data_IF_847908373988
#
_entry.id   IF_847908373988
#
_cell.length_a   1.000
_cell.length_b   1.000
_cell.length_c   1.000
_cell.angle_alpha   90.00
_cell.angle_beta   90.00
_cell.angle_gamma   90.00
#
_symmetry.space_group_name_H-M   'P 1'
#
loop_
_entity.id
_entity.type
_entity.pdbx_description
1 polymer ?
#
# COMPACT_ATOMS: atom_id res chain seq x y z
N UNK A 1 -12.15 10.57 5.45
CA UNK A 1 -11.85 9.03 5.70
C UNK A 1 -10.68 8.89 5.35
N UNK A 2 -9.57 8.68 6.23
CA UNK A 2 -8.05 7.97 6.45
C UNK A 2 -8.03 7.22 5.37
N UNK A 3 -6.87 7.90 4.30
CA UNK A 3 -6.46 6.53 3.76
C UNK A 3 -6.02 5.50 4.33
N UNK A 4 -5.19 5.88 6.01
CA UNK A 4 -4.64 4.84 6.95
C UNK A 4 -6.14 3.00 6.71
N UNK A 5 -7.34 4.02 6.85
CA UNK A 5 -8.79 2.78 6.81
C UNK A 5 -8.99 1.97 5.58
N UNK A 6 -8.69 2.52 4.49
CA UNK A 6 -8.12 1.77 3.43
C UNK A 6 -7.30 0.76 3.45
N UNK A 7 -6.32 1.17 4.00
CA UNK A 7 -4.80 0.17 3.49
C UNK A 7 -5.31 -0.82 4.67
N UNK A 8 -5.56 -0.79 5.63
CA UNK A 8 -5.97 -1.97 6.67
C UNK A 8 -6.83 -2.64 6.88
N UNK A 9 -7.98 -1.99 6.03
CA UNK A 9 -8.86 -2.97 5.19
C UNK A 9 -8.64 -3.89 4.01
N UNK A 10 -8.16 -3.40 3.33
CA UNK A 10 -7.30 -4.29 2.18
C UNK A 10 -6.18 -5.28 2.67
N UNK A 11 -5.65 -5.24 3.66
CA UNK A 11 -4.39 -5.50 4.89
C UNK A 11 -5.60 -6.53 5.49
N UNK A 12 -6.53 -6.66 6.17
CA UNK A 12 -7.71 -7.75 6.57
C UNK A 12 -7.86 -8.33 5.41
N UNK A 13 -8.39 -8.13 4.21
CA UNK A 13 -9.01 -9.01 3.26
C UNK A 13 -8.02 -9.53 2.24
N UNK A 14 -6.62 -9.18 2.21
CA UNK A 14 -5.25 -9.82 1.49
C UNK A 14 -5.07 -11.24 2.23
N UNK A 15 -5.58 -12.17 2.82
CA UNK A 15 -5.52 -13.39 3.44
C UNK A 15 -6.44 -14.05 2.60
N UNK A 16 -6.95 -13.44 1.48
CA UNK A 16 -7.76 -14.27 0.77
C UNK A 16 -9.02 -14.84 1.56
N UNK A 17 -10.00 -14.52 2.75
CA UNK A 17 -11.09 -15.38 3.14
C UNK A 17 -12.08 -13.83 3.36
N UNK A 18 -13.19 -14.31 3.88
CA UNK A 18 -14.08 -13.22 3.51
C UNK A 18 -14.60 -13.42 5.19
N UNK A 19 -14.55 -11.55 5.33
CA UNK A 19 -15.16 -11.46 6.48
C UNK A 19 -16.17 -9.81 6.48
N UNK A 20 -17.47 -10.04 7.47
CA UNK A 20 -18.45 -9.42 7.60
C UNK A 20 -17.99 -7.80 7.92
N UNK A 21 -18.92 -6.80 7.44
CA UNK A 21 -18.60 -5.22 7.63
C UNK A 21 -18.28 -5.04 9.21
N UNK A 22 -19.19 -5.82 9.67
CA UNK A 22 -19.48 -5.65 11.34
C UNK A 22 -17.59 -5.99 11.71
N UNK A 23 -17.19 -7.47 11.58
CA UNK A 23 -15.97 -7.87 11.86
C UNK A 23 -14.71 -7.42 11.82
N UNK A 24 -15.05 -6.24 10.25
CA UNK A 24 -13.62 -5.75 9.76
C UNK A 24 -14.07 -3.66 10.48
N UNK A 25 -15.05 -3.67 10.92
CA UNK A 25 -15.75 -2.61 11.47
C UNK A 25 -15.13 -2.68 12.78
N UNK A 26 -15.02 -3.61 13.62
CA UNK A 26 -14.83 -3.95 14.75
C UNK A 26 -13.36 -3.85 15.26
N UNK A 27 -12.89 -4.19 14.56
CA UNK A 27 -10.89 -4.65 14.22
C UNK A 27 -10.76 -3.02 13.95
N UNK A 28 -11.06 -1.99 12.91
CA UNK A 28 -10.97 -0.51 13.02
C UNK A 28 -11.18 0.24 14.02
N UNK A 29 -12.52 -0.18 14.60
CA UNK A 29 -12.70 0.68 15.43
C UNK A 29 -14.24 1.49 14.87
N UNK A 30 -14.61 1.37 14.13
CA UNK A 30 -15.82 1.90 12.54
C UNK A 30 -16.58 0.97 12.85
N UNK A 31 -17.68 1.54 12.13
CA UNK A 31 -19.03 1.74 12.14
C UNK A 31 -18.93 0.38 10.75
N UNK A 32 -20.09 -0.29 10.46
CA UNK A 32 -20.41 -0.90 9.27
C UNK A 32 -20.76 -0.25 8.05
N UNK A 33 -21.16 0.96 8.03
CA UNK A 33 -21.23 1.90 7.13
C UNK A 33 -20.11 2.28 6.76
N UNK A 34 -19.04 2.83 7.62
CA UNK A 34 -18.18 3.44 6.94
C UNK A 34 -17.37 1.99 6.25
N UNK A 35 -17.50 1.14 6.72
CA UNK A 35 -16.37 0.01 5.83
C UNK A 35 -17.30 -0.08 4.83
N UNK A 36 -18.70 0.12 4.39
CA UNK A 36 -19.26 -0.12 3.27
C UNK A 36 -18.72 0.75 2.18
N UNK A 37 -18.43 1.67 2.75
CA UNK A 37 -17.91 2.88 1.71
C UNK A 37 -16.39 2.95 1.93
N UNK A 38 -15.60 2.12 2.51
CA UNK A 38 -14.44 2.10 2.08
C UNK A 38 -14.03 0.84 0.82
N UNK A 39 -15.26 -0.08 0.89
CA UNK A 39 -15.21 -1.00 0.36
C UNK A 39 -15.74 -0.96 -1.31
N UNK A 40 -16.58 0.27 -1.60
CA UNK A 40 -16.93 0.82 -2.54
C UNK A 40 -15.36 1.41 -3.22
N UNK A 41 -15.04 1.93 -2.09
CA UNK A 41 -13.87 3.31 -2.22
C UNK A 41 -12.25 2.21 -3.23
N UNK A 42 -12.47 0.74 -2.65
CA UNK A 42 -11.64 0.14 -2.71
C UNK A 42 -11.96 -0.39 -4.17
N UNK A 43 -13.60 -0.70 -4.21
CA UNK A 43 -13.73 -0.80 -5.98
C UNK A 43 -13.60 -0.15 -7.05
N UNK A 44 -13.65 1.26 -6.69
CA UNK A 44 -13.65 2.71 -7.94
C UNK A 44 -12.11 2.50 -7.95
N UNK A 45 -11.17 2.08 -7.00
CA UNK A 45 -9.36 1.59 -7.39
C UNK A 45 -9.18 0.39 -8.04
N UNK A 46 -10.30 -0.54 -8.80
CA UNK A 46 -10.07 -1.39 -9.48
C UNK A 46 -10.35 -2.65 -8.73
N UNK A 47 -9.93 -2.48 -7.31
CA UNK A 47 -9.88 -4.02 -6.84
C UNK A 47 -11.16 -4.72 -7.01
N UNK A 48 -10.65 -6.05 -7.38
CA UNK A 48 -12.23 -7.05 -7.03
C UNK A 48 -12.61 -7.50 -5.62
N UNK A 49 -14.05 -7.09 -5.39
CA UNK A 49 -14.16 -7.15 -3.94
C UNK A 49 -15.54 -7.82 -4.03
N UNK A 50 -15.65 -8.74 -4.04
CA UNK A 50 -17.28 -9.93 -3.83
C UNK A 50 -17.79 -9.53 -2.47
N UNK A 51 -19.21 -9.55 -2.64
CA UNK A 51 -19.82 -9.49 -1.39
C UNK A 51 -20.44 -11.11 -1.24
N UNK A 52 -20.26 -11.96 -0.81
CA UNK A 52 -20.76 -13.02 -0.22
C UNK A 52 -21.88 -12.94 0.76
N UNK A 53 -23.01 -13.59 0.16
CA UNK A 53 -24.27 -13.38 1.03
C UNK A 53 -23.97 -14.77 2.40
N UNK A 54 -24.10 -13.86 3.73
CA UNK A 54 -23.52 -14.64 4.82
C UNK A 54 -22.56 -14.34 5.48
N UNK A 55 -21.49 -14.02 4.45
CA UNK A 55 -19.98 -13.79 5.15
C UNK A 55 -19.48 -12.59 4.45
N UNK A 56 -20.22 -11.56 3.89
CA UNK A 56 -19.12 -10.62 4.20
C UNK A 56 -18.40 -10.10 2.96
N UNK A 57 -17.51 -9.87 2.98
CA UNK A 57 -16.43 -9.21 1.61
C UNK A 57 -15.33 -10.32 1.47
N UNK A 58 -15.21 -10.49 0.18
CA UNK A 58 -13.78 -11.08 -0.31
C UNK A 58 -12.89 -10.46 -0.99
N UNK A 59 -11.34 -10.12 -1.07
CA UNK A 59 -11.17 -9.88 -2.05
C UNK A 59 -10.79 -11.25 -2.91
N UNK A 60 -10.94 -11.17 -4.42
CA UNK A 60 -10.37 -11.95 -5.49
C UNK A 60 -9.22 -11.62 -6.01
N UNK A 61 -8.55 -10.68 -5.58
CA UNK A 61 -7.06 -10.32 -6.53
C UNK A 61 -6.10 -10.57 -5.47
N UNK A 62 -5.13 -11.45 -6.07
CA UNK A 62 -3.99 -11.86 -5.42
C UNK A 62 -3.37 -10.43 -4.61
N UNK A 63 -3.45 -9.91 -3.68
CA UNK A 63 -2.96 -8.63 -3.42
C UNK A 63 -1.95 -9.31 -2.12
N UNK A 64 -0.74 -8.63 -2.22
CA UNK A 64 0.44 -8.71 -1.51
C UNK A 64 0.64 -7.59 -1.24
N UNK A 65 0.62 -6.92 0.22
CA UNK A 65 0.95 -5.91 0.73
C UNK A 65 2.52 -5.70 0.87
N UNK A 66 3.07 -4.78 0.73
CA UNK A 66 4.34 -4.61 1.47
C UNK A 66 4.42 -4.67 2.78
N UNK A 67 5.37 -5.11 3.44
CA UNK A 67 5.67 -5.30 4.75
C UNK A 67 7.65 -4.88 4.76
N UNK A 68 7.45 -3.99 5.67
CA UNK A 68 9.26 -3.38 5.90
C UNK A 68 9.92 -4.96 6.60
N UNK A 69 9.58 -5.72 7.17
CA UNK A 69 9.75 -6.54 7.82
C UNK A 69 10.66 -7.94 7.39
N UNK A 70 9.23 -8.28 6.43
CA UNK A 70 9.44 -9.45 5.00
C UNK A 70 10.45 -8.38 4.34
N UNK A 71 10.34 -8.02 3.79
CA UNK A 71 11.51 -7.21 2.86
C UNK A 71 13.01 -7.50 3.13
N UNK A 72 12.58 -6.81 4.36
CA UNK A 72 14.42 -6.90 5.66
C UNK A 72 15.07 -8.04 5.83
N UNK A 73 13.86 -9.16 6.39
CA UNK A 73 14.03 -10.08 6.14
C UNK A 73 14.60 -11.26 4.65
N UNK A 74 14.02 -11.03 3.94
CA UNK A 74 14.49 -11.63 2.54
C UNK A 74 15.86 -11.23 2.16
N UNK A 75 16.16 -10.25 2.31
CA UNK A 75 17.52 -9.49 2.11
C UNK A 75 18.65 -10.52 2.88
N UNK A 76 19.51 -11.26 1.93
CA UNK A 76 20.31 -12.10 2.69
C UNK A 76 22.06 -10.94 3.06
N UNK A 77 21.71 -9.96 2.16
CA UNK A 77 22.71 -8.68 2.27
C UNK A 77 22.24 -7.37 3.23
N UNK A 78 23.62 -6.61 3.46
CA UNK A 78 23.23 -5.28 4.15
C UNK A 78 23.78 -4.38 3.05
N UNK A 79 23.08 -4.81 1.49
CA UNK A 79 22.92 -3.42 0.72
C UNK A 79 22.56 -2.33 0.98
N UNK A 80 21.35 -2.09 1.81
CA UNK A 80 21.01 -0.61 2.09
C UNK A 80 20.62 -1.27 3.45
N UNK A 81 21.36 0.30 4.04
CA UNK A 81 21.61 0.55 5.63
C UNK A 81 20.08 0.70 6.22
N UNK A 82 18.36 1.13 4.76
CA UNK A 82 17.76 1.51 5.43
C UNK A 82 16.42 1.35 4.54
N UNK A 83 15.55 0.78 4.60
CA UNK A 83 13.94 0.05 3.97
C UNK A 83 12.97 0.78 4.53
N UNK A 84 12.59 1.96 3.52
CA UNK A 84 11.32 2.29 4.10
C UNK A 84 9.95 1.88 2.99
N UNK A 85 8.78 1.80 3.82
CA UNK A 85 8.04 1.54 3.32
C UNK A 85 6.88 2.63 3.58
N UNK A 86 5.96 3.16 2.20
CA UNK A 86 4.98 3.74 2.56
C UNK A 86 3.81 3.36 2.25
N UNK A 87 2.57 3.96 2.97
CA UNK A 87 1.08 3.65 2.40
C UNK A 87 0.90 4.20 0.97
N UNK A 88 1.33 5.87 1.21
CA UNK A 88 0.88 7.00 0.11
C UNK A 88 2.32 7.83 -0.03
N UNK A 89 2.98 7.87 -1.25
CA UNK A 89 3.41 9.32 -1.37
C UNK A 89 3.30 10.59 -2.73
N UNK A 90 4.15 11.20 -3.22
CA UNK A 90 3.41 12.17 -3.98
C UNK A 90 4.71 11.23 -5.22
N UNK A 91 5.81 10.54 -4.70
CA UNK A 91 7.21 10.69 -5.18
C UNK A 91 8.02 9.01 -4.40
N UNK A 92 8.44 8.24 -4.86
CA UNK A 92 9.05 7.79 -3.91
C UNK A 92 10.35 8.36 -4.04
N UNK A 93 11.18 8.47 -5.19
CA UNK A 93 12.38 9.69 -5.66
C UNK A 93 12.26 11.06 -4.98
N UNK A 94 11.09 11.76 -5.18
CA UNK A 94 11.04 12.84 -4.57
C UNK A 94 11.06 12.44 -3.07
N UNK A 95 11.02 11.69 -2.53
CA UNK A 95 10.61 11.48 -0.76
C UNK A 95 12.46 11.01 -0.22
N UNK A 96 13.21 10.58 -1.21
CA UNK A 96 14.32 9.97 -0.50
C UNK A 96 15.20 11.15 -1.15
N UNK A 97 15.18 12.19 -2.18
CA UNK A 97 15.90 13.14 -2.09
C UNK A 97 15.24 14.50 -1.20
N UNK A 98 14.06 14.22 -0.65
CA UNK A 98 14.13 15.81 0.06
C UNK A 98 14.15 14.85 1.54
N UNK A 99 14.28 13.98 2.08
CA UNK A 99 14.40 13.51 3.50
C UNK A 99 15.74 13.12 3.74
N UNK A 100 17.16 12.96 2.78
CA UNK A 100 17.81 12.04 2.88
C UNK A 100 19.10 12.67 2.08
N UNK A 101 19.03 14.47 1.79
CA UNK A 101 19.74 14.73 0.77
C UNK A 101 21.32 14.99 1.01
N UNK A 102 22.08 14.60 2.43
CA UNK A 102 23.16 14.85 2.83
C UNK A 102 23.29 13.27 3.59
N UNK A 103 22.64 12.04 3.19
CA UNK A 103 22.70 10.49 3.54
C UNK A 103 23.79 10.23 2.87
N UNK A 104 24.65 9.49 3.72
CA UNK A 104 25.37 8.72 3.01
C UNK A 104 25.71 6.89 3.21
N UNK A 105 23.89 6.76 3.53
CA UNK A 105 23.30 5.39 3.71
C UNK A 105 22.63 4.72 2.37
N UNK A 106 22.97 3.88 1.82
CA UNK A 106 21.96 3.24 1.01
C UNK A 106 21.06 2.64 1.47
N UNK A 107 19.87 3.90 1.01
CA UNK A 107 17.89 3.54 1.00
C UNK A 107 17.75 2.86 -0.20
N UNK A 108 16.00 2.56 0.59
CA UNK A 108 15.48 2.29 -0.79
C UNK A 108 14.11 2.75 0.08
N UNK A 109 13.42 3.20 -0.64
CA UNK A 109 11.76 3.74 -0.71
C UNK A 109 11.15 3.09 -1.00
N UNK A 110 9.93 2.14 -1.01
CA UNK A 110 8.65 1.51 -1.60
C UNK A 110 7.80 1.87 -1.33
N UNK A 111 6.42 2.30 -2.16
CA UNK A 111 5.30 2.79 -2.10
C UNK A 111 4.07 1.93 -2.68
N UNK A 112 3.25 1.69 -1.57
CA UNK A 112 1.60 1.01 -2.43
C UNK A 112 1.14 1.99 -3.63
N UNK A 113 1.27 3.21 -3.70
CA UNK A 113 0.66 4.08 -4.17
C UNK A 113 1.23 5.93 -4.15
N UNK A 114 1.90 5.92 -5.75
CA UNK A 114 2.47 7.43 -5.95
C UNK A 114 0.89 8.35 -6.55
N UNK A 115 1.20 9.56 -6.05
CA UNK A 115 -0.14 10.32 -6.85
C UNK A 115 0.24 11.56 -7.51
N UNK A 116 1.77 11.57 -7.28
CA UNK A 116 2.42 12.46 -8.43
C UNK A 116 3.52 11.63 -9.22
N UNK A 117 3.37 10.57 -9.14
CA UNK A 117 4.55 9.55 -9.95
C UNK A 117 5.13 10.42 -11.48
N UNK A 118 6.37 10.41 -11.52
CA UNK A 118 7.03 11.03 -12.28
C UNK A 118 7.33 10.46 -13.09
N UNK A 119 7.70 10.05 -14.78
CA UNK A 119 8.20 9.56 -15.62
C UNK A 119 9.54 10.37 -16.30
N UNK A 120 10.22 10.00 -17.23
CA UNK A 120 11.06 10.67 -18.17
C UNK A 120 9.82 11.70 -19.17
N UNK A 121 10.92 12.96 -19.52
CA UNK A 121 10.33 14.27 -19.86
C UNK A 121 8.65 14.68 -19.41
N UNK A 122 9.03 14.50 -18.29
CA UNK A 122 7.82 14.69 -17.05
C UNK A 122 6.30 14.35 -17.48
N UNK A 123 6.69 13.09 -17.94
CA UNK A 123 5.62 12.26 -18.15
C UNK A 123 4.91 11.65 -17.00
N UNK A 124 3.59 11.40 -16.67
CA UNK A 124 3.47 11.12 -15.45
C UNK A 124 3.15 9.87 -15.57
N UNK A 125 3.50 8.86 -14.35
CA UNK A 125 3.98 7.59 -14.07
C UNK A 125 2.54 7.23 -13.11
N UNK A 126 1.73 6.52 -13.90
CA UNK A 126 0.77 5.96 -12.86
C UNK A 126 1.12 4.77 -11.97
N UNK A 127 0.95 4.77 -10.84
CA UNK A 127 0.90 3.73 -9.92
C UNK A 127 0.00 3.41 -9.49
N UNK A 128 -1.23 2.50 -9.38
CA UNK A 128 -2.21 1.78 -9.15
C UNK A 128 -2.19 1.55 -7.68
N UNK A 129 -2.92 1.77 -6.70
CA UNK A 129 -2.69 1.24 -5.23
C UNK A 129 -2.98 0.40 -5.75
N UNK A 130 -1.79 -0.80 -4.73
CA UNK A 130 -1.36 -1.99 -4.56
C UNK A 130 -1.82 -2.89 -5.61
N UNK A 131 -0.95 -2.17 -6.64
CA UNK A 131 -1.01 -3.04 -8.01
C UNK A 131 0.53 -2.79 -8.92
N UNK A 132 1.26 -1.61 -8.21
CA UNK A 132 2.80 -1.71 -8.80
C UNK A 132 3.63 -1.56 -7.56
N UNK A 133 5.18 -1.96 -8.17
CA UNK A 133 5.90 -1.59 -7.19
C UNK A 133 6.78 -0.57 -7.39
N UNK A 134 6.16 0.26 -6.91
CA UNK A 134 7.07 2.06 -7.05
C UNK A 134 7.99 1.98 -6.08
N UNK A 135 9.00 2.10 -6.75
CA UNK A 135 10.54 1.65 -6.00
C UNK A 135 11.70 3.33 -6.50
N UNK A 136 12.28 3.67 -5.33
CA UNK A 136 13.54 3.95 -5.97
C UNK A 136 14.45 4.08 -5.04
N UNK A 137 15.60 3.86 -5.19
CA UNK A 137 17.09 3.84 -4.62
C UNK A 137 17.62 4.85 -4.69
N UNK A 138 18.30 5.53 -3.14
CA UNK A 138 19.28 6.24 -3.05
C UNK A 138 20.92 5.37 -2.87
N UNK A 139 21.63 5.75 -3.53
CA UNK A 139 23.22 5.06 -3.52
C UNK A 139 23.79 5.87 -3.26
N UNK A 140 24.99 5.51 -2.29
CA UNK A 140 26.34 6.54 -1.76
C UNK A 140 27.52 5.46 -2.28
#
# INVERSE_FOLDING_TARGET
MAIENLIETLKILSDGNSYSGEEIGKRLGIGRAAIWKIISQLREKGLQIESVKGQGYKLLDNVEMLDENTIKADLKDNSFDEIITLNQTASTNSYLSSQFTDSTKNLACIAENQTGGRGRNNRSWISPFARSIAMSVRWH
#
